data_IF_057560466951
#
_entry.id   IF_057560466951
#
_cell.length_a   1.000
_cell.length_b   1.000
_cell.length_c   1.000
_cell.angle_alpha   90.00
_cell.angle_beta   90.00
_cell.angle_gamma   90.00
#
_symmetry.space_group_name_H-M   'P 1'
#
loop_
_entity.id
_entity.type
_entity.pdbx_description
1 polymer ?
2 non-polymer ?
3 non-polymer ?
4 non-polymer ?
5 non-polymer ?
6 water ?
#
# COMPACT_ATOMS: atom_id res chain seq x y z
C UNK A 27 -17.83 14.38 27.63
N UNK A 28 -17.84 14.90 26.40
CA UNK A 28 -17.81 14.07 25.20
C UNK A 28 -16.53 13.23 25.16
N UNK A 29 -15.39 13.83 25.47
CA UNK A 29 -14.12 13.10 25.43
C UNK A 29 -14.05 12.03 26.53
N UNK A 30 -14.69 12.31 27.66
CA UNK A 30 -14.78 11.33 28.74
C UNK A 30 -15.57 10.10 28.27
N UNK A 31 -16.70 10.37 27.61
CA UNK A 31 -17.52 9.32 27.01
C UNK A 31 -16.69 8.55 25.97
N UNK A 32 -16.03 9.28 25.07
CA UNK A 32 -15.21 8.61 24.05
C UNK A 32 -14.21 7.67 24.73
N UNK A 33 -13.53 8.17 25.75
CA UNK A 33 -12.55 7.36 26.48
C UNK A 33 -13.17 6.07 27.09
N UNK A 34 -14.28 6.19 27.82
CA UNK A 34 -14.97 5.00 28.36
C UNK A 34 -15.36 4.00 27.24
N UNK A 35 -15.86 4.54 26.14
CA UNK A 35 -16.19 3.73 24.97
C UNK A 35 -14.96 3.01 24.39
N UNK A 36 -13.82 3.70 24.29
CA UNK A 36 -12.59 3.03 23.86
C UNK A 36 -12.22 1.90 24.82
N UNK A 37 -12.25 2.17 26.13
CA UNK A 37 -11.97 1.10 27.09
C UNK A 37 -12.88 -0.13 26.87
N UNK A 38 -14.18 0.11 26.69
CA UNK A 38 -15.12 -0.97 26.50
C UNK A 38 -14.80 -1.77 25.22
N UNK A 39 -14.52 -1.06 24.13
CA UNK A 39 -14.15 -1.76 22.93
C UNK A 39 -12.83 -2.56 23.12
N UNK A 40 -11.87 -2.00 23.85
CA UNK A 40 -10.60 -2.70 24.07
C UNK A 40 -10.82 -4.02 24.80
N UNK A 41 -11.70 -3.99 25.80
CA UNK A 41 -12.11 -5.24 26.47
C UNK A 41 -12.66 -6.26 25.49
N UNK A 42 -13.56 -5.79 24.61
CA UNK A 42 -14.08 -6.72 23.61
C UNK A 42 -12.99 -7.28 22.69
N UNK A 43 -12.06 -6.45 22.26
CA UNK A 43 -10.97 -6.92 21.41
C UNK A 43 -10.18 -8.00 22.14
N UNK A 44 -9.81 -7.74 23.40
CA UNK A 44 -9.03 -8.68 24.16
C UNK A 44 -9.73 -10.04 24.30
N UNK A 45 -11.06 -10.03 24.41
CA UNK A 45 -11.78 -11.29 24.47
C UNK A 45 -11.49 -12.25 23.29
N UNK A 46 -11.02 -11.74 22.17
CA UNK A 46 -10.81 -12.56 20.97
C UNK A 46 -9.35 -12.72 20.63
N UNK A 47 -8.48 -12.44 21.60
CA UNK A 47 -7.03 -12.55 21.42
C UNK A 47 -6.48 -13.61 22.38
N UNK A 48 -5.72 -14.55 21.84
CA UNK A 48 -4.92 -15.45 22.68
C UNK A 48 -3.46 -15.34 22.23
N UNK A 49 -2.56 -15.27 23.19
CA UNK A 49 -1.15 -15.17 22.86
C UNK A 49 -0.33 -16.12 23.69
N UNK A 50 0.70 -16.67 23.11
CA UNK A 50 1.66 -17.40 23.90
C UNK A 50 3.06 -17.39 23.32
N UNK A 51 4.05 -17.63 24.17
CA UNK A 51 5.42 -17.68 23.72
C UNK A 51 5.81 -19.14 23.55
N UNK A 52 5.99 -19.54 22.31
CA UNK A 52 6.10 -20.95 21.98
C UNK A 52 7.45 -21.28 21.39
N UNK A 53 8.16 -20.27 20.90
CA UNK A 53 9.45 -20.47 20.27
C UNK A 53 10.57 -19.80 21.08
N UNK A 54 11.56 -20.61 21.46
CA UNK A 54 12.72 -20.14 22.18
C UNK A 54 13.59 -19.28 21.28
N UNK A 55 14.61 -18.67 21.86
CA UNK A 55 15.54 -17.85 21.10
C UNK A 55 16.23 -18.68 19.99
N UNK A 56 16.62 -19.91 20.34
CA UNK A 56 17.24 -20.83 19.39
C UNK A 56 16.33 -21.25 18.23
N UNK A 57 15.10 -21.61 18.57
CA UNK A 57 14.09 -21.96 17.58
C UNK A 57 13.83 -20.77 16.66
N UNK A 58 13.78 -19.58 17.25
CA UNK A 58 13.58 -18.35 16.52
C UNK A 58 14.72 -18.11 15.53
N UNK A 59 15.95 -18.26 16.01
CA UNK A 59 17.13 -18.14 15.15
C UNK A 59 17.08 -19.13 13.98
N UNK A 60 16.75 -20.39 14.25
CA UNK A 60 16.70 -21.35 13.15
C UNK A 60 15.61 -20.96 12.14
N UNK A 61 14.44 -20.58 12.62
CA UNK A 61 13.38 -20.12 11.71
C UNK A 61 13.78 -18.84 10.95
N UNK A 62 14.41 -17.89 11.65
CA UNK A 62 14.90 -16.66 11.01
C UNK A 62 15.87 -16.92 9.85
N UNK A 63 16.75 -17.91 10.02
CA UNK A 63 17.64 -18.31 8.90
C UNK A 63 16.84 -18.81 7.67
N UNK A 64 15.72 -19.48 7.89
CA UNK A 64 14.94 -19.98 6.76
C UNK A 64 14.16 -18.84 6.09
N UNK A 65 13.69 -17.90 6.90
CA UNK A 65 13.07 -16.69 6.36
C UNK A 65 14.07 -15.95 5.46
N UNK A 66 15.31 -15.82 5.93
CA UNK A 66 16.36 -15.23 5.11
C UNK A 66 16.60 -16.05 3.83
N UNK A 67 16.59 -17.38 3.92
CA UNK A 67 16.63 -18.22 2.69
C UNK A 67 15.49 -17.85 1.71
N UNK A 68 14.27 -17.72 2.21
CA UNK A 68 13.15 -17.35 1.35
C UNK A 68 13.43 -16.00 0.66
N UNK A 69 13.87 -15.02 1.43
CA UNK A 69 14.16 -13.72 0.83
C UNK A 69 15.23 -13.86 -0.25
N UNK A 70 16.27 -14.63 0.05
CA UNK A 70 17.34 -14.86 -0.91
C UNK A 70 16.85 -15.52 -2.19
N UNK A 71 16.03 -16.55 -2.06
CA UNK A 71 15.53 -17.22 -3.24
C UNK A 71 14.62 -16.27 -4.03
N UNK A 72 13.83 -15.45 -3.34
CA UNK A 72 12.99 -14.49 -4.05
C UNK A 72 13.85 -13.50 -4.83
N UNK A 73 14.91 -13.03 -4.21
CA UNK A 73 15.79 -12.08 -4.88
C UNK A 73 16.49 -12.72 -6.08
N UNK A 74 16.67 -14.05 -6.05
CA UNK A 74 17.27 -14.76 -7.18
C UNK A 74 16.24 -15.04 -8.30
N UNK A 75 14.97 -14.73 -8.03
CA UNK A 75 13.90 -14.91 -9.00
C UNK A 75 13.42 -16.35 -9.14
N UNK A 76 13.47 -17.13 -8.06
CA UNK A 76 13.18 -18.55 -8.11
C UNK A 76 11.75 -18.88 -7.75
N UNK A 77 10.96 -17.87 -7.40
CA UNK A 77 9.56 -18.08 -7.11
C UNK A 77 8.69 -17.60 -8.27
N UNK A 78 7.45 -18.09 -8.34
CA UNK A 78 6.50 -17.58 -9.32
C UNK A 78 6.19 -16.12 -9.04
N UNK A 79 5.79 -15.38 -10.07
CA UNK A 79 5.56 -13.94 -9.96
C UNK A 79 4.62 -13.59 -8.80
N UNK A 80 3.49 -14.28 -8.69
CA UNK A 80 2.48 -13.91 -7.71
C UNK A 80 2.82 -14.33 -6.28
N UNK A 81 3.91 -15.08 -6.12
CA UNK A 81 4.39 -15.44 -4.79
C UNK A 81 4.95 -14.27 -4.00
N UNK A 82 5.54 -13.30 -4.71
CA UNK A 82 6.28 -12.22 -4.10
C UNK A 82 5.66 -10.88 -4.42
N UNK A 83 5.30 -10.14 -3.37
CA UNK A 83 4.78 -8.77 -3.53
C UNK A 83 5.71 -7.78 -2.84
N UNK A 84 6.38 -6.92 -3.63
CA UNK A 84 7.40 -6.00 -3.11
C UNK A 84 6.88 -4.58 -2.93
N UNK A 85 7.18 -3.98 -1.79
CA UNK A 85 6.85 -2.58 -1.55
C UNK A 85 7.97 -1.92 -0.76
N UNK A 86 8.06 -0.59 -0.80
CA UNK A 86 9.20 0.17 -0.28
C UNK A 86 9.75 -0.35 1.05
N UNK A 87 8.89 -0.55 2.04
CA UNK A 87 9.36 -0.95 3.36
C UNK A 87 8.78 -2.29 3.78
N UNK A 88 8.31 -3.07 2.83
CA UNK A 88 7.75 -4.35 3.20
C UNK A 88 7.59 -5.25 2.01
N UNK A 89 7.91 -6.52 2.25
CA UNK A 89 7.71 -7.53 1.23
C UNK A 89 6.78 -8.60 1.77
N UNK A 90 5.93 -9.13 0.89
CA UNK A 90 5.07 -10.25 1.25
C UNK A 90 5.42 -11.46 0.38
N UNK A 91 5.44 -12.62 1.01
CA UNK A 91 5.73 -13.87 0.34
C UNK A 91 4.55 -14.79 0.59
N UNK A 92 3.82 -15.12 -0.47
CA UNK A 92 2.59 -15.91 -0.35
C UNK A 92 2.87 -17.41 -0.62
N UNK A 93 2.54 -18.28 0.32
CA UNK A 93 2.64 -19.72 0.08
C UNK A 93 1.35 -20.47 0.31
N UNK A 94 1.13 -21.48 -0.51
CA UNK A 94 -0.05 -22.33 -0.41
C UNK A 94 -1.24 -21.66 -1.10
N UNK A 95 -1.66 -20.52 -0.55
CA UNK A 95 -2.65 -19.66 -1.18
C UNK A 95 -2.29 -18.20 -0.98
N UNK A 96 -2.59 -17.38 -1.98
CA UNK A 96 -2.40 -15.93 -1.90
C UNK A 96 -3.64 -15.26 -2.43
N UNK A 97 -3.74 -13.95 -2.23
CA UNK A 97 -4.90 -13.22 -2.68
C UNK A 97 -4.55 -11.85 -3.13
N UNK A 98 -5.47 -11.26 -3.86
CA UNK A 98 -5.29 -9.94 -4.41
C UNK A 98 -6.68 -9.33 -4.62
N UNK A 99 -6.73 -8.05 -4.94
CA UNK A 99 -7.99 -7.41 -5.32
C UNK A 99 -8.32 -7.74 -6.78
N UNK A 100 -9.49 -8.33 -7.00
CA UNK A 100 -9.94 -8.63 -8.34
C UNK A 100 -10.86 -7.53 -8.82
N UNK A 101 -11.12 -7.52 -10.13
CA UNK A 101 -12.13 -6.64 -10.70
C UNK A 101 -13.50 -6.94 -10.10
N UNK A 102 -14.22 -5.89 -9.69
CA UNK A 102 -15.55 -6.04 -9.09
C UNK A 102 -16.62 -5.40 -9.96
N UNK A 108 -19.42 -10.93 -2.68
CA UNK A 108 -18.89 -10.53 -1.37
C UNK A 108 -17.92 -9.34 -1.49
N UNK A 109 -16.85 -9.33 -0.69
CA UNK A 109 -15.79 -8.35 -0.84
C UNK A 109 -14.94 -8.66 -2.06
N UNK A 110 -14.01 -7.77 -2.37
CA UNK A 110 -13.33 -7.77 -3.66
C UNK A 110 -12.09 -8.68 -3.74
N UNK A 111 -11.58 -9.11 -2.60
CA UNK A 111 -10.41 -9.99 -2.61
C UNK A 111 -10.71 -11.34 -3.25
N UNK A 112 -9.71 -11.86 -3.95
CA UNK A 112 -9.82 -13.12 -4.66
C UNK A 112 -8.52 -13.87 -4.49
N UNK A 113 -8.62 -15.19 -4.33
CA UNK A 113 -7.45 -16.06 -4.37
C UNK A 113 -6.88 -16.11 -5.78
N UNK A 114 -5.57 -16.28 -5.91
CA UNK A 114 -4.98 -16.53 -7.20
C UNK A 114 -5.41 -17.92 -7.71
N UNK A 115 -5.28 -18.18 -9.02
CA UNK A 115 -5.63 -19.50 -9.56
C UNK A 115 -4.80 -20.61 -8.92
N UNK A 116 -5.34 -21.85 -8.90
CA UNK A 116 -4.57 -22.96 -8.30
C UNK A 116 -3.18 -23.07 -8.93
N UNK A 117 -2.16 -23.27 -8.10
CA UNK A 117 -0.80 -23.40 -8.60
C UNK A 117 -0.06 -22.11 -8.93
N UNK A 118 -0.72 -20.95 -8.82
CA UNK A 118 -0.06 -19.68 -9.10
C UNK A 118 1.02 -19.31 -8.06
N UNK A 119 0.75 -19.55 -6.78
CA UNK A 119 1.77 -19.24 -5.76
C UNK A 119 2.51 -20.52 -5.41
N UNK A 120 3.70 -20.38 -4.84
CA UNK A 120 4.52 -21.54 -4.48
C UNK A 120 3.94 -22.27 -3.29
N UNK A 121 4.25 -23.56 -3.19
CA UNK A 121 3.79 -24.42 -2.10
C UNK A 121 4.37 -23.98 -0.74
N UNK A 122 3.67 -24.27 0.34
CA UNK A 122 4.23 -24.02 1.66
C UNK A 122 5.54 -24.83 1.83
N UNK A 123 6.65 -24.16 2.21
CA UNK A 123 7.90 -24.89 2.40
C UNK A 123 7.80 -25.89 3.55
N UNK A 124 8.51 -26.99 3.42
CA UNK A 124 8.51 -28.05 4.44
C UNK A 124 8.84 -27.46 5.81
N UNK A 125 9.80 -26.55 5.87
CA UNK A 125 10.24 -26.05 7.17
C UNK A 125 9.13 -25.27 7.88
N UNK A 126 8.20 -24.70 7.13
CA UNK A 126 7.08 -24.05 7.77
C UNK A 126 6.19 -25.10 8.40
N UNK A 127 6.00 -26.21 7.71
CA UNK A 127 5.24 -27.32 8.29
C UNK A 127 5.92 -27.89 9.52
N UNK A 128 7.22 -28.15 9.42
CA UNK A 128 7.92 -28.91 10.45
C UNK A 128 8.27 -28.03 11.66
N UNK A 129 8.73 -26.81 11.39
CA UNK A 129 9.27 -25.97 12.45
C UNK A 129 8.23 -25.10 13.10
N UNK A 130 7.18 -24.73 12.36
CA UNK A 130 6.19 -23.77 12.87
C UNK A 130 4.83 -24.41 13.10
N UNK A 131 4.23 -24.97 12.05
CA UNK A 131 2.87 -25.47 12.16
C UNK A 131 2.81 -26.66 13.12
N UNK A 132 3.72 -27.62 12.95
CA UNK A 132 3.67 -28.82 13.77
C UNK A 132 3.75 -28.45 15.24
N UNK A 133 4.56 -27.45 15.56
CA UNK A 133 4.67 -26.98 16.94
C UNK A 133 3.36 -26.34 17.45
N UNK A 134 2.71 -25.56 16.59
CA UNK A 134 1.41 -25.01 16.93
C UNK A 134 0.39 -26.12 17.19
N UNK A 135 0.41 -27.16 16.35
CA UNK A 135 -0.52 -28.27 16.53
C UNK A 135 -0.21 -29.03 17.81
N UNK A 136 1.07 -29.23 18.10
CA UNK A 136 1.50 -29.96 19.29
C UNK A 136 1.03 -29.29 20.56
N UNK A 137 1.03 -27.96 20.55
CA UNK A 137 0.58 -27.19 21.69
C UNK A 137 -0.90 -26.80 21.56
N UNK A 138 -1.62 -27.45 20.64
CA UNK A 138 -3.07 -27.32 20.57
C UNK A 138 -3.56 -25.87 20.31
N UNK A 139 -2.81 -25.12 19.51
CA UNK A 139 -3.23 -23.79 19.10
C UNK A 139 -4.24 -23.86 17.96
N UNK A 140 -4.01 -24.78 17.05
CA UNK A 140 -4.90 -25.04 15.92
C UNK A 140 -4.96 -26.54 15.67
N UNK A 141 -6.03 -27.01 15.02
CA UNK A 141 -6.09 -28.44 14.75
C UNK A 141 -5.13 -28.84 13.67
N UNK A 142 -4.78 -30.11 13.66
CA UNK A 142 -4.05 -30.70 12.54
C UNK A 142 -4.79 -30.48 11.23
N UNK A 143 -4.05 -30.10 10.19
CA UNK A 143 -4.61 -29.93 8.87
C UNK A 143 -5.41 -28.64 8.65
N UNK A 144 -5.39 -27.75 9.63
CA UNK A 144 -6.07 -26.46 9.50
C UNK A 144 -5.37 -25.54 8.49
N UNK A 145 -4.08 -25.34 8.67
CA UNK A 145 -3.37 -24.34 7.88
C UNK A 145 -3.12 -24.82 6.45
N UNK A 146 -3.56 -24.04 5.45
CA UNK A 146 -3.13 -24.30 4.05
C UNK A 146 -2.61 -23.02 3.37
N UNK A 147 -2.51 -21.94 4.14
CA UNK A 147 -1.92 -20.70 3.65
C UNK A 147 -0.91 -20.16 4.65
N UNK A 148 0.26 -19.83 4.12
CA UNK A 148 1.34 -19.24 4.91
C UNK A 148 1.93 -18.03 4.19
N UNK A 149 1.72 -16.86 4.78
CA UNK A 149 2.25 -15.62 4.23
C UNK A 149 3.33 -15.07 5.15
N UNK A 150 4.49 -14.82 4.57
CA UNK A 150 5.57 -14.19 5.31
C UNK A 150 5.58 -12.70 4.94
N UNK A 151 5.37 -11.86 5.96
CA UNK A 151 5.51 -10.43 5.83
C UNK A 151 6.83 -10.00 6.46
N UNK A 152 7.67 -9.32 5.67
CA UNK A 152 8.98 -8.87 6.10
C UNK A 152 9.02 -7.34 6.08
N UNK A 153 9.11 -6.75 7.27
CA UNK A 153 9.06 -5.30 7.47
C UNK A 153 10.41 -4.74 7.87
N UNK A 154 10.75 -3.62 7.23
CA UNK A 154 11.85 -2.78 7.66
C UNK A 154 11.30 -1.70 8.59
N UNK A 155 12.18 -1.08 9.39
CA UNK A 155 11.73 0.02 10.25
C UNK A 155 10.94 1.03 9.45
N UNK A 156 9.77 1.43 9.94
CA UNK A 156 8.96 2.42 9.25
C UNK A 156 7.89 1.83 8.37
N UNK A 157 7.82 0.50 8.31
CA UNK A 157 6.85 -0.16 7.48
C UNK A 157 5.44 0.08 7.96
N UNK A 158 4.47 -0.03 7.06
CA UNK A 158 3.09 0.30 7.42
C UNK A 158 2.12 -0.63 6.73
N UNK A 159 1.07 -1.00 7.45
CA UNK A 159 -0.03 -1.76 6.86
C UNK A 159 -1.30 -0.99 7.08
N UNK A 160 -2.14 -0.94 6.07
CA UNK A 160 -3.42 -0.27 6.18
C UNK A 160 -4.44 -1.06 7.02
N UNK A 161 -5.24 -0.32 7.76
CA UNK A 161 -6.46 -0.81 8.41
C UNK A 161 -7.21 -1.82 7.58
N UNK A 162 -7.44 -2.99 8.15
CA UNK A 162 -8.18 -4.01 7.42
C UNK A 162 -8.71 -5.07 8.35
N UNK A 163 -9.73 -5.78 7.87
CA UNK A 163 -10.15 -7.08 8.41
C UNK A 163 -9.68 -8.18 7.45
N UNK A 164 -9.10 -9.25 7.94
CA UNK A 164 -8.73 -10.36 7.04
C UNK A 164 -10.01 -10.85 6.36
N UNK A 165 -10.02 -10.88 5.01
CA UNK A 165 -11.29 -11.11 4.29
C UNK A 165 -12.03 -12.39 4.70
N UNK A 166 -13.26 -12.20 5.16
CA UNK A 166 -14.03 -13.26 5.78
C UNK A 166 -14.59 -14.21 4.72
N UNK A 167 -14.67 -13.77 3.47
CA UNK A 167 -15.06 -14.65 2.37
C UNK A 167 -13.87 -15.46 1.78
N UNK A 168 -12.66 -15.19 2.27
CA UNK A 168 -11.47 -15.96 1.90
C UNK A 168 -10.97 -16.91 3.00
N UNK A 169 -10.89 -16.39 4.22
CA UNK A 169 -10.25 -17.07 5.35
C UNK A 169 -11.21 -17.40 6.48
N UNK A 170 -11.13 -18.64 6.92
CA UNK A 170 -11.79 -19.09 8.12
C UNK A 170 -11.01 -18.59 9.32
N UNK A 171 -11.69 -18.56 10.46
CA UNK A 171 -11.06 -18.17 11.69
C UNK A 171 -10.72 -19.44 12.44
N UNK A 172 -9.71 -19.40 13.32
CA UNK A 172 -8.96 -18.23 13.76
C UNK A 172 -7.82 -17.82 12.80
N UNK A 173 -7.31 -16.61 12.99
CA UNK A 173 -6.18 -16.09 12.24
C UNK A 173 -4.95 -16.28 13.13
N UNK A 174 -3.90 -16.91 12.64
CA UNK A 174 -2.73 -17.12 13.47
C UNK A 174 -1.51 -16.38 12.94
N UNK A 175 -0.79 -15.69 13.81
CA UNK A 175 0.44 -15.07 13.39
C UNK A 175 1.60 -15.32 14.35
N UNK A 176 2.77 -15.52 13.78
CA UNK A 176 3.97 -15.84 14.54
C UNK A 176 5.05 -14.83 14.21
N UNK A 177 5.63 -14.22 15.23
CA UNK A 177 6.53 -13.10 15.04
C UNK A 177 8.02 -13.41 15.22
N UNK A 178 8.85 -12.79 14.40
CA UNK A 178 10.29 -13.06 14.39
C UNK A 178 11.14 -11.80 14.20
N UNK A 179 12.42 -11.95 14.58
CA UNK A 179 13.50 -10.97 14.44
C UNK A 179 13.51 -9.92 15.53
N UNK A 180 12.35 -9.36 15.87
CA UNK A 180 12.31 -8.35 16.91
C UNK A 180 10.92 -8.23 17.56
N UNK A 181 10.87 -7.60 18.73
CA UNK A 181 9.61 -7.33 19.41
C UNK A 181 8.92 -6.12 18.77
N UNK A 182 7.61 -6.16 18.66
CA UNK A 182 6.87 -5.05 18.07
C UNK A 182 5.43 -4.95 18.62
N UNK A 183 4.54 -4.32 17.86
CA UNK A 183 3.14 -4.13 18.25
C UNK A 183 2.19 -4.24 17.07
N UNK A 184 1.04 -4.83 17.34
CA UNK A 184 -0.07 -4.95 16.41
C UNK A 184 -1.22 -4.11 16.92
N UNK A 185 -1.74 -3.22 16.08
CA UNK A 185 -2.79 -2.30 16.50
C UNK A 185 -4.19 -2.72 16.05
N UNK A 186 -5.14 -2.56 16.95
CA UNK A 186 -6.54 -2.81 16.68
C UNK A 186 -7.35 -1.53 16.83
N UNK A 187 -8.31 -1.38 15.90
CA UNK A 187 -9.19 -0.23 15.85
C UNK A 187 -8.40 0.89 15.20
N UNK A 188 -8.38 0.90 13.86
CA UNK A 188 -7.38 1.66 13.12
C UNK A 188 -7.96 2.89 12.39
N UNK A 189 -9.06 3.41 12.92
CA UNK A 189 -9.66 4.62 12.37
C UNK A 189 -8.69 5.81 12.47
N UNK A 190 -7.81 5.79 13.47
CA UNK A 190 -6.81 6.83 13.64
C UNK A 190 -5.99 7.06 12.36
N UNK A 191 -5.87 6.03 11.54
CA UNK A 191 -5.08 6.14 10.31
C UNK A 191 -5.64 7.21 9.39
N UNK A 192 -6.93 7.52 9.51
CA UNK A 192 -7.57 8.44 8.58
C UNK A 192 -7.93 9.77 9.22
N UNK A 193 -7.37 10.03 10.39
CA UNK A 193 -7.60 11.29 11.11
C UNK A 193 -6.29 12.01 11.34
N UNK A 194 -6.34 13.34 11.58
CA UNK A 194 -5.09 14.07 11.85
C UNK A 194 -4.35 13.50 13.06
N UNK A 195 -3.03 13.66 13.06
CA UNK A 195 -2.24 13.34 14.23
C UNK A 195 -2.76 14.21 15.42
N UNK A 196 -2.87 13.56 16.58
CA UNK A 196 -3.32 14.14 17.86
C UNK A 196 -4.83 14.07 18.05
N UNK A 197 -5.54 13.57 17.04
CA UNK A 197 -6.98 13.49 17.14
C UNK A 197 -7.40 12.10 17.64
N UNK A 198 -6.68 11.08 17.23
CA UNK A 198 -7.09 9.72 17.53
C UNK A 198 -5.91 8.85 17.86
N UNK A 199 -6.22 7.61 18.21
CA UNK A 199 -5.24 6.61 18.57
C UNK A 199 -5.85 5.22 18.37
N UNK A 200 -5.01 4.18 18.37
CA UNK A 200 -5.53 2.81 18.30
C UNK A 200 -6.39 2.48 19.49
N UNK A 201 -7.41 1.67 19.26
CA UNK A 201 -8.25 1.20 20.35
C UNK A 201 -7.41 0.31 21.26
N UNK A 202 -6.60 -0.55 20.66
CA UNK A 202 -5.70 -1.42 21.42
C UNK A 202 -4.37 -1.62 20.72
N UNK A 203 -3.29 -1.41 21.47
CA UNK A 203 -1.98 -1.82 20.99
C UNK A 203 -1.60 -3.10 21.71
N UNK A 204 -1.43 -4.15 20.92
CA UNK A 204 -1.03 -5.45 21.42
C UNK A 204 0.45 -5.71 21.21
N UNK A 205 1.21 -5.85 22.29
CA UNK A 205 2.61 -6.23 22.14
C UNK A 205 2.76 -7.60 21.49
N UNK A 206 3.64 -7.72 20.49
CA UNK A 206 3.93 -9.00 19.86
C UNK A 206 5.45 -9.22 19.88
N UNK A 207 5.86 -10.06 20.81
CA UNK A 207 7.28 -10.31 21.03
C UNK A 207 7.81 -11.37 20.08
N UNK A 208 9.11 -11.30 19.83
CA UNK A 208 9.81 -12.35 19.08
C UNK A 208 9.51 -13.72 19.68
N UNK A 209 9.04 -14.65 18.85
CA UNK A 209 8.76 -16.00 19.28
C UNK A 209 7.34 -16.18 19.80
N UNK A 210 6.55 -15.12 19.74
CA UNK A 210 5.18 -15.21 20.22
C UNK A 210 4.23 -15.61 19.09
N UNK A 211 3.18 -16.30 19.50
CA UNK A 211 2.08 -16.71 18.65
C UNK A 211 0.86 -15.93 19.06
N UNK A 212 0.20 -15.32 18.07
CA UNK A 212 -0.99 -14.52 18.28
C UNK A 212 -2.17 -15.14 17.52
N UNK A 213 -3.25 -15.40 18.25
CA UNK A 213 -4.44 -16.07 17.71
C UNK A 213 -5.65 -15.14 17.82
N UNK A 214 -6.21 -14.79 16.65
CA UNK A 214 -7.36 -13.88 16.60
C UNK A 214 -8.64 -14.62 16.24
N UNK A 215 -9.66 -14.41 17.07
CA UNK A 215 -10.99 -14.95 16.82
C UNK A 215 -12.07 -13.95 17.26
N UNK A 216 -13.33 -14.28 17.00
CA UNK A 216 -14.45 -13.47 17.42
C UNK A 216 -14.29 -11.99 17.09
N UNK A 217 -14.51 -11.15 18.11
CA UNK A 217 -14.54 -9.71 17.92
C UNK A 217 -13.22 -9.22 17.29
N UNK A 218 -12.11 -9.75 17.78
CA UNK A 218 -10.77 -9.32 17.37
C UNK A 218 -10.50 -9.60 15.91
N UNK A 219 -11.08 -10.68 15.41
CA UNK A 219 -10.85 -11.09 14.03
C UNK A 219 -11.96 -10.61 13.08
N UNK A 220 -13.16 -10.41 13.62
CA UNK A 220 -14.33 -10.18 12.77
C UNK A 220 -14.97 -8.81 12.87
N UNK A 221 -14.79 -8.14 14.00
CA UNK A 221 -15.58 -6.96 14.32
C UNK A 221 -14.75 -5.68 14.51
N UNK A 222 -13.48 -5.75 14.17
CA UNK A 222 -12.62 -4.59 14.24
C UNK A 222 -11.45 -4.77 13.27
N UNK A 223 -10.85 -3.66 12.86
CA UNK A 223 -9.69 -3.66 11.98
C UNK A 223 -8.39 -3.85 12.76
N UNK A 224 -7.35 -4.30 12.08
CA UNK A 224 -5.99 -4.19 12.61
C UNK A 224 -5.05 -3.61 11.58
N UNK A 225 -3.88 -3.22 12.07
CA UNK A 225 -2.89 -2.50 11.27
C UNK A 225 -1.56 -2.45 11.97
N UNK A 226 -0.55 -1.90 11.31
CA UNK A 226 0.77 -1.73 11.90
C UNK A 226 1.23 -0.30 11.67
N UNK A 227 1.78 0.30 12.71
CA UNK A 227 2.28 1.66 12.64
C UNK A 227 3.79 1.67 12.41
N UNK A 228 4.27 2.55 11.52
CA UNK A 228 5.71 2.68 11.26
C UNK A 228 6.55 2.78 12.52
N UNK A 229 6.13 3.64 13.45
CA UNK A 229 6.93 3.92 14.62
C UNK A 229 7.04 2.70 15.56
N UNK A 230 6.18 1.70 15.36
CA UNK A 230 6.21 0.48 16.16
C UNK A 230 7.19 -0.54 15.58
N UNK A 231 7.66 -0.31 14.36
CA UNK A 231 8.66 -1.19 13.77
C UNK A 231 10.01 -0.49 13.87
N UNK A 232 10.77 -0.88 14.89
CA UNK A 232 12.02 -0.20 15.21
C UNK A 232 13.22 -0.96 14.66
N UNK A 233 13.08 -2.27 14.51
CA UNK A 233 14.09 -3.06 13.84
C UNK A 233 13.34 -3.93 12.86
N UNK A 234 14.08 -4.57 11.96
CA UNK A 234 13.48 -5.54 11.06
C UNK A 234 12.56 -6.47 11.84
N UNK A 235 11.39 -6.73 11.28
CA UNK A 235 10.40 -7.57 11.91
C UNK A 235 9.83 -8.48 10.84
N UNK A 236 9.69 -9.77 11.14
CA UNK A 236 8.98 -10.63 10.19
C UNK A 236 7.87 -11.36 10.89
N UNK A 237 6.78 -11.61 10.18
CA UNK A 237 5.65 -12.30 10.77
C UNK A 237 5.19 -13.36 9.78
N UNK A 238 4.96 -14.56 10.29
CA UNK A 238 4.38 -15.64 9.52
C UNK A 238 2.90 -15.72 9.87
N UNK A 239 2.06 -15.46 8.87
CA UNK A 239 0.62 -15.50 9.04
C UNK A 239 0.10 -16.80 8.45
N UNK A 240 -0.56 -17.57 9.32
CA UNK A 240 -0.98 -18.92 9.07
C UNK A 240 -2.49 -18.94 9.14
N UNK A 241 -3.08 -19.30 7.99
CA UNK A 241 -4.52 -19.33 7.83
C UNK A 241 -5.03 -20.52 7.04
N UNK A 242 -6.33 -20.72 7.20
CA UNK A 242 -7.12 -21.67 6.46
C UNK A 242 -8.01 -20.95 5.48
N UNK A 243 -7.92 -21.28 4.19
CA UNK A 243 -8.84 -20.73 3.23
C UNK A 243 -10.13 -21.51 3.24
N UNK A 244 -11.22 -20.80 3.02
CA UNK A 244 -12.53 -21.42 2.83
C UNK A 244 -12.52 -22.27 1.58
N UNK A 245 -13.20 -23.41 1.64
CA UNK A 245 -13.36 -24.26 0.47
C UNK A 245 -14.03 -23.50 -0.66
N UNK A 246 -14.96 -22.60 -0.34
CA UNK A 246 -15.69 -21.86 -1.37
C UNK A 246 -15.07 -20.49 -1.66
N UNK A 247 -13.85 -20.25 -1.21
CA UNK A 247 -13.21 -18.96 -1.44
C UNK A 247 -13.16 -18.67 -2.95
N UNK A 248 -13.63 -17.49 -3.39
CA UNK A 248 -13.57 -17.22 -4.84
C UNK A 248 -12.13 -16.99 -5.33
N UNK A 249 -11.87 -17.44 -6.55
CA UNK A 249 -10.57 -17.29 -7.19
C UNK A 249 -10.74 -16.38 -8.39
N UNK A 250 -9.67 -15.70 -8.77
CA UNK A 250 -9.68 -14.97 -10.04
C UNK A 250 -10.10 -15.89 -11.18
N UNK B 36 14.50 25.74 8.72
CA UNK B 36 13.24 25.06 8.50
C UNK B 36 12.45 25.73 7.37
N UNK B 37 12.20 27.02 7.52
CA UNK B 37 11.58 27.81 6.45
C UNK B 37 12.56 27.89 5.28
N UNK B 38 13.84 27.74 5.59
CA UNK B 38 14.89 27.69 4.60
C UNK B 38 14.60 26.59 3.57
N UNK B 39 14.05 25.47 4.04
CA UNK B 39 13.78 24.36 3.14
C UNK B 39 12.47 24.56 2.38
N UNK B 40 11.45 25.04 3.08
CA UNK B 40 10.18 25.38 2.44
C UNK B 40 10.42 26.33 1.25
N UNK B 41 11.32 27.29 1.43
CA UNK B 41 11.76 28.12 0.32
C UNK B 41 12.26 27.29 -0.87
N UNK B 42 13.20 26.39 -0.60
CA UNK B 42 13.82 25.60 -1.67
C UNK B 42 12.78 24.70 -2.32
N UNK B 43 11.83 24.22 -1.54
CA UNK B 43 10.79 23.38 -2.13
C UNK B 43 9.92 24.24 -3.05
N UNK B 44 9.57 25.44 -2.58
CA UNK B 44 8.75 26.34 -3.38
C UNK B 44 9.45 26.71 -4.69
N UNK B 45 10.77 26.80 -4.69
CA UNK B 45 11.47 27.10 -5.95
C UNK B 45 11.18 26.08 -7.06
N UNK B 46 10.83 24.84 -6.72
CA UNK B 46 10.68 23.79 -7.72
C UNK B 46 9.24 23.47 -8.07
N UNK B 47 8.35 24.38 -7.72
CA UNK B 47 6.92 24.18 -7.96
C UNK B 47 6.37 25.32 -8.80
N UNK B 48 5.70 24.95 -9.88
CA UNK B 48 4.91 25.93 -10.64
C UNK B 48 3.50 25.37 -10.79
N UNK B 49 2.51 26.21 -10.57
CA UNK B 49 1.10 25.78 -10.62
C UNK B 49 0.31 26.69 -11.54
N UNK B 50 -0.76 26.18 -12.15
CA UNK B 50 -1.68 27.11 -12.81
C UNK B 50 -3.05 26.51 -13.09
N UNK B 51 -4.08 27.33 -13.02
CA UNK B 51 -5.42 26.96 -13.45
C UNK B 51 -5.40 26.84 -14.97
N UNK B 52 -5.94 25.77 -15.52
CA UNK B 52 -5.83 25.54 -16.95
C UNK B 52 -7.08 24.93 -17.59
N UNK B 53 -7.85 24.18 -16.82
CA UNK B 53 -9.04 23.53 -17.35
C UNK B 53 -10.32 24.14 -16.75
N UNK B 54 -11.26 24.52 -17.63
CA UNK B 54 -12.54 25.09 -17.20
C UNK B 54 -13.40 24.03 -16.52
N UNK B 55 -14.51 24.44 -15.92
CA UNK B 55 -15.44 23.50 -15.31
C UNK B 55 -15.88 22.47 -16.35
N UNK B 56 -16.20 22.94 -17.56
CA UNK B 56 -16.68 22.07 -18.64
C UNK B 56 -15.61 21.06 -19.10
N UNK B 57 -14.41 21.56 -19.32
CA UNK B 57 -13.29 20.72 -19.68
C UNK B 57 -13.06 19.65 -18.62
N UNK B 58 -13.10 20.08 -17.37
CA UNK B 58 -12.95 19.16 -16.23
C UNK B 58 -14.03 18.08 -16.26
N UNK B 59 -15.28 18.49 -16.42
CA UNK B 59 -16.39 17.53 -16.52
C UNK B 59 -16.14 16.50 -17.64
N UNK B 60 -15.74 16.98 -18.81
CA UNK B 60 -15.44 16.05 -19.91
C UNK B 60 -14.36 15.03 -19.47
N UNK B 61 -13.24 15.55 -18.94
CA UNK B 61 -12.15 14.67 -18.54
C UNK B 61 -12.56 13.67 -17.43
N UNK B 62 -13.33 14.16 -16.46
CA UNK B 62 -13.83 13.34 -15.38
C UNK B 62 -14.73 12.21 -15.86
N UNK B 63 -15.58 12.51 -16.84
CA UNK B 63 -16.34 11.47 -17.53
C UNK B 63 -15.41 10.43 -18.17
N UNK B 64 -14.35 10.89 -18.83
CA UNK B 64 -13.41 9.90 -19.40
C UNK B 64 -12.70 9.05 -18.32
N UNK B 65 -12.33 9.67 -17.20
CA UNK B 65 -11.70 8.93 -16.11
C UNK B 65 -12.68 7.85 -15.63
N UNK B 66 -13.94 8.23 -15.44
CA UNK B 66 -14.95 7.23 -15.06
C UNK B 66 -15.03 6.09 -16.09
N UNK B 67 -14.98 6.44 -17.36
CA UNK B 67 -14.91 5.43 -18.42
C UNK B 67 -13.73 4.46 -18.21
N UNK B 68 -12.54 4.99 -17.97
CA UNK B 68 -11.39 4.12 -17.64
C UNK B 68 -11.68 3.19 -16.47
N UNK B 69 -12.23 3.75 -15.39
CA UNK B 69 -12.55 2.92 -14.22
C UNK B 69 -13.50 1.79 -14.61
N UNK B 70 -14.53 2.13 -15.37
CA UNK B 70 -15.50 1.13 -15.78
C UNK B 70 -14.86 0.06 -16.67
N UNK B 71 -13.98 0.48 -17.57
CA UNK B 71 -13.30 -0.48 -18.44
C UNK B 71 -12.45 -1.44 -17.61
N UNK B 72 -11.81 -0.88 -16.57
CA UNK B 72 -10.96 -1.69 -15.69
C UNK B 72 -11.77 -2.72 -14.93
N UNK B 73 -12.93 -2.29 -14.41
CA UNK B 73 -13.83 -3.21 -13.71
C UNK B 73 -14.30 -4.36 -14.60
N UNK B 74 -14.42 -4.09 -15.89
CA UNK B 74 -14.83 -5.11 -16.83
C UNK B 74 -13.65 -5.99 -17.20
N UNK B 75 -12.48 -5.69 -16.64
CA UNK B 75 -11.31 -6.53 -16.84
C UNK B 75 -10.76 -6.43 -18.26
N UNK B 76 -10.95 -5.28 -18.88
CA UNK B 76 -10.57 -5.10 -20.29
C UNK B 76 -9.17 -4.52 -20.49
N UNK B 77 -8.43 -4.29 -19.40
CA UNK B 77 -7.03 -3.88 -19.48
C UNK B 77 -6.08 -5.03 -19.12
N UNK B 78 -4.81 -4.88 -19.51
CA UNK B 78 -3.76 -5.81 -19.12
C UNK B 78 -3.57 -5.85 -17.62
N UNK B 79 -3.07 -6.97 -17.10
CA UNK B 79 -2.85 -7.12 -15.66
C UNK B 79 -2.11 -5.92 -15.04
N UNK B 80 -0.99 -5.51 -15.64
CA UNK B 80 -0.11 -4.54 -14.98
C UNK B 80 -0.51 -3.10 -15.21
N UNK B 81 -1.56 -2.89 -16.00
CA UNK B 81 -2.13 -1.56 -16.21
C UNK B 81 -2.84 -1.06 -14.94
N UNK B 82 -3.48 -1.98 -14.25
CA UNK B 82 -4.30 -1.65 -13.07
C UNK B 82 -3.69 -2.13 -11.75
N UNK B 83 -3.39 -1.18 -10.88
CA UNK B 83 -2.92 -1.46 -9.52
C UNK B 83 -4.03 -1.08 -8.53
N UNK B 84 -4.69 -2.10 -7.99
CA UNK B 84 -5.81 -1.90 -7.07
C UNK B 84 -5.38 -2.01 -5.62
N UNK B 85 -5.88 -1.09 -4.80
CA UNK B 85 -5.67 -1.12 -3.36
C UNK B 85 -6.93 -0.59 -2.68
N UNK B 86 -7.03 -0.77 -1.36
CA UNK B 86 -8.26 -0.40 -0.65
C UNK B 86 -8.69 1.06 -0.87
N UNK B 87 -7.77 2.02 -0.83
CA UNK B 87 -8.16 3.43 -0.88
C UNK B 87 -7.72 4.18 -2.13
N UNK B 88 -7.00 3.52 -3.02
CA UNK B 88 -6.58 4.16 -4.26
C UNK B 88 -6.35 3.13 -5.35
N UNK B 89 -6.75 3.50 -6.57
CA UNK B 89 -6.44 2.68 -7.74
C UNK B 89 -5.53 3.48 -8.65
N UNK B 90 -4.55 2.80 -9.25
CA UNK B 90 -3.61 3.42 -10.17
C UNK B 90 -3.78 2.74 -11.52
N UNK B 91 -3.86 3.55 -12.55
CA UNK B 91 -3.97 3.07 -13.92
C UNK B 91 -2.77 3.59 -14.69
N UNK B 92 -1.91 2.67 -15.11
CA UNK B 92 -0.65 2.97 -15.80
C UNK B 92 -0.84 2.87 -17.31
N UNK B 93 -0.56 3.96 -18.03
CA UNK B 93 -0.59 3.96 -19.50
C UNK B 93 0.72 4.46 -20.10
N UNK B 94 1.14 3.80 -21.18
CA UNK B 94 2.37 4.12 -21.90
C UNK B 94 3.60 3.42 -21.30
N UNK B 95 3.88 3.75 -20.05
CA UNK B 95 4.91 3.08 -19.29
C UNK B 95 4.41 3.00 -17.84
N UNK B 96 4.85 1.99 -17.12
CA UNK B 96 4.53 1.84 -15.70
C UNK B 96 5.75 1.25 -15.05
N UNK B 97 5.78 1.28 -13.71
CA UNK B 97 6.92 0.82 -12.94
C UNK B 97 6.49 0.07 -11.68
N UNK B 98 7.42 -0.69 -11.11
CA UNK B 98 7.17 -1.42 -9.87
C UNK B 98 8.53 -1.70 -9.24
N UNK B 99 8.56 -2.39 -8.10
CA UNK B 99 9.82 -2.74 -7.43
C UNK B 99 10.27 -4.14 -7.83
N UNK B 100 11.58 -4.29 -8.03
CA UNK B 100 12.16 -5.57 -8.43
C UNK B 100 13.24 -6.02 -7.45
N UNK B 110 15.56 -1.69 -6.97
CA UNK B 110 14.56 -0.66 -6.76
C UNK B 110 13.59 -0.58 -7.96
N UNK B 111 13.06 0.61 -8.25
CA UNK B 111 12.02 0.72 -9.27
C UNK B 111 12.54 0.38 -10.65
N UNK B 112 11.70 -0.31 -11.41
CA UNK B 112 12.01 -0.72 -12.77
C UNK B 112 10.76 -0.59 -13.62
N UNK B 113 10.94 -0.28 -14.90
CA UNK B 113 9.83 -0.20 -15.82
C UNK B 113 9.33 -1.60 -16.15
N UNK B 114 8.02 -1.78 -16.26
CA UNK B 114 7.48 -3.03 -16.81
C UNK B 114 8.03 -3.23 -18.23
N UNK B 115 8.17 -4.50 -18.65
CA UNK B 115 8.68 -4.78 -20.00
C UNK B 115 7.79 -4.15 -21.09
N UNK B 116 8.32 -3.90 -22.29
CA UNK B 116 7.50 -3.32 -23.34
C UNK B 116 6.24 -4.13 -23.63
N UNK B 117 5.09 -3.47 -23.69
CA UNK B 117 3.85 -4.14 -24.05
C UNK B 117 3.05 -4.62 -22.85
N UNK B 118 3.62 -4.49 -21.66
CA UNK B 118 2.92 -4.93 -20.46
C UNK B 118 1.73 -4.02 -20.14
N UNK B 119 1.91 -2.69 -20.22
CA UNK B 119 0.80 -1.79 -19.90
C UNK B 119 0.13 -1.33 -21.18
N UNK B 120 -1.10 -0.83 -21.03
CA UNK B 120 -1.90 -0.37 -22.14
C UNK B 120 -1.42 0.99 -22.64
N UNK B 121 -1.72 1.29 -23.90
CA UNK B 121 -1.33 2.58 -24.48
C UNK B 121 -2.08 3.78 -23.89
N UNK B 122 -1.47 4.95 -23.99
CA UNK B 122 -2.11 6.19 -23.55
C UNK B 122 -3.43 6.37 -24.33
N UNK B 123 -4.56 6.53 -23.62
CA UNK B 123 -5.80 6.70 -24.39
C UNK B 123 -5.80 7.97 -25.22
N UNK B 124 -6.53 7.97 -26.33
CA UNK B 124 -6.55 9.13 -27.22
C UNK B 124 -7.12 10.36 -26.51
N UNK B 125 -8.09 10.16 -25.62
CA UNK B 125 -8.68 11.29 -24.93
C UNK B 125 -7.63 11.92 -24.04
N UNK B 126 -6.65 11.14 -23.55
CA UNK B 126 -5.59 11.74 -22.74
C UNK B 126 -4.73 12.64 -23.63
N UNK B 127 -4.36 12.16 -24.81
CA UNK B 127 -3.62 13.02 -25.75
C UNK B 127 -4.39 14.29 -26.11
N UNK B 128 -5.67 14.13 -26.43
CA UNK B 128 -6.42 15.25 -26.99
C UNK B 128 -6.90 16.24 -25.94
N UNK B 129 -7.36 15.74 -24.80
CA UNK B 129 -8.01 16.61 -23.83
C UNK B 129 -7.03 17.19 -22.81
N UNK B 130 -5.93 16.48 -22.56
CA UNK B 130 -5.01 16.89 -21.51
C UNK B 130 -3.67 17.32 -22.08
N UNK B 131 -2.94 16.38 -22.67
CA UNK B 131 -1.59 16.65 -23.12
C UNK B 131 -1.54 17.82 -24.12
N UNK B 132 -2.43 17.82 -25.11
CA UNK B 132 -2.45 18.91 -26.07
C UNK B 132 -2.78 20.26 -25.42
N UNK B 133 -3.56 20.22 -24.34
CA UNK B 133 -3.86 21.44 -23.61
C UNK B 133 -2.59 21.99 -22.99
N UNK B 134 -1.81 21.11 -22.39
CA UNK B 134 -0.53 21.48 -21.81
C UNK B 134 0.45 21.95 -22.88
N UNK B 135 0.49 21.24 -24.00
CA UNK B 135 1.41 21.60 -25.09
C UNK B 135 1.10 22.97 -25.65
N UNK B 136 -0.18 23.26 -25.88
CA UNK B 136 -0.52 24.51 -26.54
C UNK B 136 -0.45 25.68 -25.57
N UNK B 137 -0.34 25.38 -24.27
CA UNK B 137 -0.08 26.41 -23.28
C UNK B 137 1.40 26.43 -22.87
N UNK B 138 2.22 25.70 -23.61
CA UNK B 138 3.68 25.78 -23.48
C UNK B 138 4.18 25.34 -22.10
N UNK B 139 3.35 24.56 -21.40
CA UNK B 139 3.77 23.92 -20.15
C UNK B 139 4.86 22.88 -20.42
N UNK B 140 4.74 22.20 -21.55
CA UNK B 140 5.63 21.09 -21.84
C UNK B 140 5.66 20.96 -23.37
N UNK B 141 6.81 20.52 -23.92
CA UNK B 141 6.86 20.50 -25.40
C UNK B 141 6.16 19.30 -26.03
N UNK B 142 5.81 19.44 -27.30
CA UNK B 142 5.24 18.35 -28.06
C UNK B 142 6.20 17.16 -28.00
N UNK B 143 5.64 15.96 -27.82
CA UNK B 143 6.43 14.75 -27.85
C UNK B 143 7.11 14.38 -26.54
N UNK B 144 6.89 15.19 -25.51
CA UNK B 144 7.48 14.94 -24.19
C UNK B 144 6.84 13.76 -23.46
N UNK B 145 5.52 13.77 -23.36
CA UNK B 145 4.81 12.81 -22.52
C UNK B 145 4.76 11.45 -23.18
N UNK B 146 5.32 10.44 -22.54
CA UNK B 146 5.15 9.05 -23.00
C UNK B 146 4.67 8.16 -21.88
N UNK B 147 4.47 8.74 -20.70
CA UNK B 147 3.82 8.03 -19.59
C UNK B 147 2.67 8.84 -18.98
N UNK B 148 1.49 8.21 -18.90
CA UNK B 148 0.35 8.80 -18.20
C UNK B 148 -0.23 7.81 -17.19
N UNK B 149 -0.19 8.23 -15.93
CA UNK B 149 -0.77 7.44 -14.85
C UNK B 149 -1.95 8.18 -14.26
N UNK B 150 -3.07 7.49 -14.12
CA UNK B 150 -4.21 8.04 -13.43
C UNK B 150 -4.26 7.47 -12.02
N UNK B 151 -4.27 8.36 -11.03
CA UNK B 151 -4.46 7.94 -9.64
C UNK B 151 -5.84 8.36 -9.18
N UNK B 152 -6.62 7.38 -8.73
CA UNK B 152 -7.99 7.63 -8.33
C UNK B 152 -8.10 7.33 -6.84
N UNK B 153 -8.19 8.40 -6.05
CA UNK B 153 -8.25 8.30 -4.59
C UNK B 153 -9.67 8.43 -4.05
N UNK B 154 -9.99 7.49 -3.15
CA UNK B 154 -11.20 7.53 -2.34
C UNK B 154 -10.98 8.47 -1.15
N UNK B 155 -12.07 8.99 -0.58
CA UNK B 155 -11.95 9.83 0.61
C UNK B 155 -11.15 9.12 1.70
N UNK B 156 -10.24 9.86 2.34
CA UNK B 156 -9.39 9.28 3.36
C UNK B 156 -8.20 8.52 2.80
N UNK B 157 -8.01 8.60 1.49
CA UNK B 157 -6.89 7.94 0.84
C UNK B 157 -5.55 8.44 1.37
N UNK B 158 -4.50 7.67 1.10
CA UNK B 158 -3.17 7.95 1.65
C UNK B 158 -2.09 7.44 0.71
N UNK B 159 -1.04 8.22 0.55
CA UNK B 159 0.09 7.85 -0.28
C UNK B 159 1.36 7.98 0.53
N UNK B 160 2.17 6.94 0.50
CA UNK B 160 3.39 6.94 1.30
C UNK B 160 4.44 7.87 0.71
N UNK B 161 5.17 8.50 1.62
CA UNK B 161 6.35 9.29 1.30
C UNK B 161 7.19 8.69 0.18
N UNK B 162 7.45 9.46 -0.88
CA UNK B 162 8.30 8.98 -1.95
C UNK B 162 8.84 10.11 -2.80
N UNK B 163 9.81 9.76 -3.63
CA UNK B 163 10.32 10.62 -4.69
C UNK B 163 10.10 9.90 -6.01
N UNK B 164 9.62 10.63 -7.01
CA UNK B 164 9.39 10.03 -8.32
C UNK B 164 10.74 9.52 -8.84
N UNK B 165 10.81 8.23 -9.25
CA UNK B 165 12.12 7.59 -9.48
C UNK B 165 13.03 8.36 -10.42
N UNK B 166 14.12 8.88 -9.88
CA UNK B 166 15.00 9.75 -10.65
C UNK B 166 15.68 8.99 -11.80
N UNK B 167 15.90 7.69 -11.62
CA UNK B 167 16.50 6.85 -12.65
C UNK B 167 15.50 6.33 -13.69
N UNK B 168 14.22 6.67 -13.54
CA UNK B 168 13.19 6.26 -14.49
C UNK B 168 12.67 7.46 -15.28
N UNK B 169 12.35 8.55 -14.58
CA UNK B 169 11.68 9.68 -15.20
C UNK B 169 12.54 10.95 -15.30
N UNK B 170 12.47 11.60 -16.46
CA UNK B 170 12.95 12.97 -16.62
C UNK B 170 12.08 13.92 -15.82
N UNK B 171 12.58 15.15 -15.64
CA UNK B 171 11.79 16.26 -15.12
C UNK B 171 11.51 17.23 -16.27
N UNK B 172 10.44 18.02 -16.18
CA UNK B 172 9.54 18.15 -15.04
C UNK B 172 8.57 16.99 -14.91
N UNK B 173 8.05 16.81 -13.69
CA UNK B 173 6.92 15.93 -13.47
C UNK B 173 5.66 16.77 -13.57
N UNK B 174 4.69 16.37 -14.39
CA UNK B 174 3.46 17.16 -14.50
C UNK B 174 2.24 16.39 -14.00
N UNK B 175 1.44 17.05 -13.16
CA UNK B 175 0.23 16.43 -12.64
C UNK B 175 -0.98 17.36 -12.79
N UNK B 176 -2.12 16.77 -13.11
CA UNK B 176 -3.36 17.52 -13.28
C UNK B 176 -4.43 16.91 -12.40
N UNK B 177 -5.16 17.75 -11.68
CA UNK B 177 -6.09 17.28 -10.67
C UNK B 177 -7.55 17.39 -11.11
N UNK B 178 -8.36 16.43 -10.70
CA UNK B 178 -9.79 16.43 -10.99
C UNK B 178 -10.63 15.92 -9.81
N UNK B 179 -11.94 16.19 -9.95
CA UNK B 179 -13.05 15.83 -9.06
C UNK B 179 -13.17 16.74 -7.84
N UNK B 180 -12.06 17.11 -7.22
CA UNK B 180 -12.13 18.00 -6.07
C UNK B 180 -10.80 18.66 -5.79
N UNK B 181 -10.81 19.58 -4.83
CA UNK B 181 -9.59 20.26 -4.39
C UNK B 181 -8.94 19.46 -3.27
N UNK B 182 -7.62 19.53 -3.15
CA UNK B 182 -6.91 18.75 -2.14
C UNK B 182 -5.58 19.42 -1.86
N UNK B 183 -4.63 18.67 -1.33
CA UNK B 183 -3.31 19.22 -1.06
C UNK B 183 -2.25 18.15 -1.29
N UNK B 184 -1.04 18.59 -1.61
CA UNK B 184 0.11 17.71 -1.77
C UNK B 184 1.15 18.10 -0.71
N UNK B 185 1.59 17.13 0.08
CA UNK B 185 2.57 17.40 1.14
C UNK B 185 3.99 17.10 0.71
N UNK B 186 4.92 17.93 1.17
CA UNK B 186 6.34 17.77 0.90
C UNK B 186 7.08 17.73 2.22
N UNK B 187 7.96 16.73 2.35
CA UNK B 187 8.73 16.52 3.55
C UNK B 187 7.87 15.72 4.51
N UNK B 188 7.94 14.40 4.40
CA UNK B 188 6.90 13.53 4.96
C UNK B 188 7.36 12.69 6.17
N UNK B 189 8.33 13.20 6.91
CA UNK B 189 8.79 12.49 8.10
C UNK B 189 7.68 12.25 9.15
N UNK B 190 6.66 13.10 9.16
CA UNK B 190 5.55 12.93 10.08
C UNK B 190 4.84 11.57 9.90
N UNK B 191 4.96 10.97 8.72
CA UNK B 191 4.36 9.66 8.46
C UNK B 191 5.10 8.57 9.25
N UNK B 192 6.38 8.80 9.54
CA UNK B 192 7.23 7.77 10.12
C UNK B 192 7.49 7.98 11.60
N UNK B 193 7.49 9.24 12.04
CA UNK B 193 7.76 9.60 13.43
C UNK B 193 6.82 10.70 13.96
N UNK B 194 5.53 10.41 14.07
CA UNK B 194 4.53 11.42 14.45
C UNK B 194 4.75 12.04 15.84
N UNK B 195 5.45 11.32 16.71
CA UNK B 195 5.72 11.85 18.04
C UNK B 195 6.85 12.88 17.94
N UNK B 196 7.62 12.83 16.86
CA UNK B 196 8.67 13.83 16.63
C UNK B 196 8.17 15.04 15.84
N UNK B 197 7.37 14.79 14.82
CA UNK B 197 6.88 15.84 13.94
C UNK B 197 5.54 15.42 13.37
N UNK B 198 4.61 16.37 13.26
CA UNK B 198 3.25 16.05 12.88
C UNK B 198 2.83 16.74 11.58
N UNK B 199 3.65 17.66 11.09
CA UNK B 199 3.32 18.43 9.90
C UNK B 199 4.37 18.28 8.81
N UNK B 200 3.96 18.41 7.55
CA UNK B 200 4.91 18.41 6.43
C UNK B 200 5.76 19.65 6.40
N UNK B 201 6.90 19.59 5.71
CA UNK B 201 7.70 20.78 5.48
C UNK B 201 6.84 21.78 4.75
N UNK B 202 6.12 21.32 3.73
CA UNK B 202 5.23 22.19 2.98
C UNK B 202 3.94 21.51 2.57
N UNK B 203 2.83 22.19 2.74
CA UNK B 203 1.55 21.72 2.22
C UNK B 203 1.15 22.57 1.03
N UNK B 204 0.93 21.92 -0.10
CA UNK B 204 0.68 22.62 -1.35
C UNK B 204 -0.76 22.44 -1.74
N UNK B 205 -1.54 23.52 -1.81
CA UNK B 205 -2.91 23.34 -2.28
C UNK B 205 -2.96 22.91 -3.75
N UNK B 206 -3.84 21.96 -4.09
CA UNK B 206 -3.98 21.52 -5.49
C UNK B 206 -5.48 21.42 -5.87
N UNK B 207 -5.91 22.31 -6.75
CA UNK B 207 -7.32 22.48 -7.02
C UNK B 207 -7.75 21.81 -8.32
N UNK B 208 -9.00 21.37 -8.33
CA UNK B 208 -9.63 20.81 -9.51
C UNK B 208 -9.36 21.72 -10.72
N UNK B 209 -8.81 21.13 -11.78
CA UNK B 209 -8.57 21.84 -13.02
C UNK B 209 -7.19 22.49 -13.13
N UNK B 210 -6.43 22.43 -12.04
CA UNK B 210 -5.11 23.06 -12.00
C UNK B 210 -4.01 22.07 -12.34
N UNK B 211 -2.93 22.62 -12.86
CA UNK B 211 -1.75 21.86 -13.25
C UNK B 211 -0.65 22.16 -12.26
N UNK B 212 0.07 21.12 -11.87
CA UNK B 212 1.23 21.27 -11.01
C UNK B 212 2.45 20.71 -11.74
N UNK B 213 3.48 21.54 -11.81
CA UNK B 213 4.74 21.23 -12.49
C UNK B 213 5.85 21.17 -11.44
N UNK B 214 6.42 19.97 -11.26
CA UNK B 214 7.51 19.77 -10.31
C UNK B 214 8.85 19.58 -10.98
N UNK B 215 9.84 20.28 -10.43
CA UNK B 215 11.19 20.26 -10.94
C UNK B 215 12.20 20.51 -9.80
N UNK B 216 13.48 20.35 -10.09
CA UNK B 216 14.54 20.69 -9.18
C UNK B 216 14.38 20.11 -7.79
N UNK B 217 14.57 20.96 -6.80
CA UNK B 217 14.53 20.56 -5.40
C UNK B 217 13.24 19.84 -5.05
N UNK B 218 12.11 20.34 -5.54
CA UNK B 218 10.81 19.78 -5.18
C UNK B 218 10.62 18.38 -5.77
N UNK B 219 11.26 18.13 -6.92
CA UNK B 219 11.16 16.82 -7.57
C UNK B 219 12.26 15.85 -7.12
N UNK B 220 13.42 16.40 -6.72
CA UNK B 220 14.63 15.58 -6.53
C UNK B 220 15.13 15.40 -5.08
N UNK B 221 14.89 16.37 -4.21
CA UNK B 221 15.61 16.43 -2.94
C UNK B 221 14.71 16.30 -1.71
N UNK B 222 13.42 16.10 -1.94
CA UNK B 222 12.47 15.97 -0.85
C UNK B 222 11.37 15.02 -1.28
N UNK B 223 10.82 14.28 -0.33
CA UNK B 223 9.71 13.38 -0.61
C UNK B 223 8.40 14.13 -0.68
N UNK B 224 7.40 13.50 -1.28
CA UNK B 224 6.02 13.97 -1.14
C UNK B 224 5.09 12.81 -0.81
N UNK B 225 3.88 13.17 -0.39
CA UNK B 225 2.87 12.21 0.04
C UNK B 225 1.51 12.88 0.05
N UNK B 226 0.50 12.09 0.38
CA UNK B 226 -0.86 12.59 0.55
C UNK B 226 -1.46 12.09 1.85
N UNK B 227 -2.01 13.03 2.63
CA UNK B 227 -2.62 12.77 3.93
C UNK B 227 -4.12 12.56 3.81
N UNK B 228 -4.67 11.55 4.51
CA UNK B 228 -6.12 11.29 4.44
C UNK B 228 -6.98 12.50 4.73
N UNK B 229 -6.53 13.33 5.67
CA UNK B 229 -7.27 14.53 6.04
C UNK B 229 -7.44 15.53 4.89
N UNK B 230 -6.61 15.41 3.85
CA UNK B 230 -6.67 16.32 2.69
C UNK B 230 -7.51 15.77 1.53
N UNK B 231 -7.94 14.51 1.64
CA UNK B 231 -8.84 13.90 0.68
C UNK B 231 -10.21 13.75 1.36
N UNK B 232 -11.02 14.80 1.29
CA UNK B 232 -12.33 14.77 1.93
C UNK B 232 -13.35 14.08 1.03
N UNK B 233 -13.06 14.07 -0.25
CA UNK B 233 -13.95 13.51 -1.25
C UNK B 233 -13.12 12.94 -2.40
N UNK B 234 -13.77 12.20 -3.28
CA UNK B 234 -13.04 11.54 -4.35
C UNK B 234 -12.17 12.55 -5.07
N UNK B 235 -10.93 12.16 -5.31
CA UNK B 235 -9.98 12.98 -6.05
C UNK B 235 -9.24 12.12 -7.07
N UNK B 236 -9.07 12.61 -8.29
CA UNK B 236 -8.25 11.89 -9.25
C UNK B 236 -7.15 12.80 -9.76
N UNK B 237 -5.99 12.22 -10.05
CA UNK B 237 -4.89 13.01 -10.63
C UNK B 237 -4.29 12.26 -11.81
N UNK B 238 -3.98 13.00 -12.86
CA UNK B 238 -3.28 12.46 -14.01
C UNK B 238 -1.85 12.95 -14.01
N UNK B 239 -0.93 12.02 -13.92
CA UNK B 239 0.49 12.32 -13.88
C UNK B 239 1.13 11.95 -15.20
N UNK B 240 1.62 13.00 -15.82
CA UNK B 240 2.23 13.00 -17.13
C UNK B 240 3.74 13.16 -16.97
N UNK B 241 4.43 12.14 -17.47
CA UNK B 241 5.87 12.11 -17.38
C UNK B 241 6.53 11.59 -18.65
N UNK B 242 7.84 11.82 -18.72
CA UNK B 242 8.70 11.32 -19.79
C UNK B 242 9.73 10.38 -19.19
N UNK B 243 9.86 9.17 -19.74
CA UNK B 243 10.81 8.20 -19.24
C UNK B 243 12.17 8.51 -19.82
N UNK B 244 13.23 8.26 -19.06
CA UNK B 244 14.58 8.34 -19.61
C UNK B 244 14.82 7.20 -20.60
N UNK B 245 15.77 7.37 -21.52
CA UNK B 245 16.23 6.26 -22.37
C UNK B 245 17.08 5.30 -21.53
N UNK B 246 17.72 5.84 -20.51
CA UNK B 246 18.41 5.07 -19.47
C UNK B 246 17.53 4.01 -18.81
N UNK B 247 16.25 4.33 -18.68
CA UNK B 247 15.38 3.71 -17.68
C UNK B 247 15.43 2.18 -17.72
N UNK B 248 15.85 1.57 -16.59
CA UNK B 248 16.03 0.12 -16.57
C UNK B 248 14.71 -0.68 -16.66
N UNK B 249 14.78 -1.69 -17.52
CA UNK B 249 13.76 -2.73 -17.77
C UNK B 249 12.64 -2.29 -18.75
N UNK B 250 12.90 -1.25 -19.53
CA UNK B 250 12.33 -1.06 -20.88
C UNK B 250 10.97 -0.36 -21.04
X LIG C 1 -4.26 -9.07 8.67
X LIG D 1 0.90 -9.46 12.89
X LIG D 1 1.48 -8.55 11.97
X LIG D 1 -0.18 -10.25 12.49
X LIG D 1 1.42 -9.55 14.20
X LIG E 1 -16.64 -25.05 5.21
X LIG E 1 -15.70 -25.78 5.95
X LIG E 1 -16.07 -23.78 4.56
X LIG E 1 -14.69 -23.92 4.25
X LIG E 1 -16.91 -23.50 3.32
X LIG E 1 -16.22 -22.72 2.39
X LIG F 1 -5.07 -6.30 3.41
X LIG F 1 -5.71 -5.07 3.14
X LIG F 1 -3.57 -6.06 3.58
X LIG F 1 -3.36 -4.73 3.99
X LIG F 1 -2.99 -7.03 4.59
X LIG F 1 -1.63 -6.72 4.83
X LIG G 1 -1.16 -2.29 3.55
X LIG G 1 -0.08 -2.46 2.86
X LIG G 1 0.23 -3.61 2.47
X LIG G 1 0.83 -1.30 2.53
X LIG G 1 0.62 -0.29 3.52
X LIG G 1 -0.35 0.72 3.30
X LIG G 1 -0.99 0.78 2.28
X LIG G 1 -0.69 1.82 4.32
X LIG G 1 0.23 1.68 5.33
X LIG G 1 0.14 2.56 6.41
X LIG G 1 -0.84 3.57 6.45
X LIG G 1 -1.65 2.80 4.36
X LIG G 1 -2.41 2.69 3.19
X LIG G 1 -1.74 3.68 5.42
X LIG G 1 -2.76 4.66 5.40
X LIG G 1 -2.86 5.54 6.45
X LIG G 1 -1.96 5.45 7.51
X LIG G 1 -0.96 4.49 7.52
X LIG H 1 4.75 10.94 -6.92
X LIG I 1 -0.69 15.26 -6.99
X LIG I 1 0.54 15.02 -7.60
X LIG I 1 -1.32 16.52 -7.16
X LIG I 1 -1.31 14.26 -6.24
X LIG J 1 7.14 8.06 17.04
X LIG J 1 7.63 7.00 17.81
X LIG J 1 5.76 8.29 16.93
X LIG J 1 8.03 8.92 16.39
X LIG K 1 -0.71 11.21 -31.09
X LIG K 1 -2.01 10.80 -30.76
X LIG K 1 -0.71 12.70 -31.42
X LIG K 1 -0.96 13.44 -30.25
X LIG K 1 0.61 13.15 -32.04
X LIG K 1 0.70 14.55 -31.96
X LIG L 1 0.35 3.43 -2.71
X LIG L 1 0.37 3.94 -1.55
X LIG L 1 1.20 4.86 -1.30
X LIG L 1 -0.58 3.45 -0.49
X LIG L 1 -0.48 4.24 0.72
X LIG L 1 0.48 3.91 1.69
X LIG L 1 1.25 3.00 1.49
X LIG L 1 0.70 4.69 3.01
X LIG L 1 -0.27 5.68 2.93
X LIG L 1 -0.37 6.61 3.95
X LIG L 1 0.52 6.56 5.06
X LIG L 1 1.57 4.66 4.07
X LIG L 1 2.47 3.59 3.92
X LIG L 1 1.48 5.58 5.10
X LIG L 1 2.40 5.49 6.18
X LIG L 1 2.31 6.41 7.21
X LIG L 1 1.35 7.41 7.19
X LIG L 1 0.45 7.50 6.12
#
# INVERSE_FOLDING_TARGET
MHHHHHHSSGVDLGTENLYFQSMPERSDYEEQQLQKEEEARKVKSGIRQMRLFSQDECAKIEARIDEVVSRAEKGLYNEHTVDRAPLRNKYFFGEGYTYGAQLQKRGPGQERLYPPGDVDEIPEWVHQLVIQKLVEHRVIPEGFVNSAVINDYQPGGCIVSHVDPIHIFERPIVSVSFFSDSALCFGCKFQFKPIRVSEPVLSLPVRRGSVTVLSGYAADEITHCIRPQDIKERRAVIILRKTRLDAPRL
MHHHHHHSSGVDLGTENLYFQSMPERSDYEEQQLQKEEEARKVKSGIRQMRLFSQDECAKIEARIDEVVSRAEKGLYNEHTVDRAPLRNKYFFGEGYTYGAQLQKRGPGQERLYPPGDVDEIPEWVHQLVIQKLVEHRVIPEGFVNSAVINDYQPGGCIVSHVDPIHIFERPIVSVSFFSDSALCFGCKFQFKPIRVSEPVLSLPVRRGSVTVLSGYAADEITHCIRPQDIKERRAVIILRKTRLDAPRL
MN MN
NO3 N O1 O2 O3
GOL C1 O1 C2 O2 C3 O3
GOL C1 O1 C2 O2 C3 O3
UN9 O18 C16 O17 C15 N14 C12 O13 C9 N8 C7 C2 C10 O19 C3 C4 C5 C6 C1
MN MN
NO3 N O1 O2 O3
NO3 N O1 O2 O3
GOL C1 O1 C2 O2 C3 O3
UN9 O18 C16 O17 C15 N14 C12 O13 C9 N8 C7 C2 C10 O19 C3 C4 C5 C6 C1
#
